data_IF_387932654387
#
_entry.id   IF_387932654387
#
_cell.length_a   1.000
_cell.length_b   1.000
_cell.length_c   1.000
_cell.angle_alpha   90.00
_cell.angle_beta   90.00
_cell.angle_gamma   90.00
#
_symmetry.space_group_name_H-M   'P 1'
#
loop_
_entity.id
_entity.type
_entity.pdbx_description
1 polymer ?
#
# COMPACT_ATOMS: atom_id res chain seq x y z
N UNK A 1 7.46 22.25 -2.96
CA UNK A 1 8.23 21.33 -3.61
C UNK A 1 8.05 21.46 -5.07
N UNK A 2 8.44 21.18 -5.80
CA UNK A 2 8.09 21.07 -7.35
C UNK A 2 8.09 19.43 -7.65
N UNK A 3 7.66 19.52 -8.78
CA UNK A 3 7.32 18.38 -9.49
C UNK A 3 8.13 17.10 -9.56
N UNK A 4 9.25 17.32 -10.09
CA UNK A 4 10.65 16.59 -9.94
C UNK A 4 10.99 16.06 -8.35
N UNK A 5 11.12 16.88 -7.84
CA UNK A 5 11.28 16.33 -6.29
C UNK A 5 10.00 15.81 -5.42
N UNK A 6 8.95 15.96 -5.75
CA UNK A 6 7.88 14.99 -5.96
C UNK A 6 7.85 13.31 -6.39
N UNK A 7 8.09 13.25 -7.30
CA UNK A 7 8.76 12.40 -8.31
C UNK A 7 9.80 11.43 -7.85
N UNK A 8 10.92 11.97 -7.64
CA UNK A 8 12.24 11.37 -6.59
C UNK A 8 11.39 10.71 -5.44
N UNK A 9 10.85 11.76 -4.61
CA UNK A 9 10.07 10.88 -3.16
C UNK A 9 9.33 10.05 -3.55
N UNK A 10 8.27 9.96 -4.59
CA UNK A 10 7.56 8.86 -4.88
C UNK A 10 8.34 7.67 -5.32
N UNK A 11 8.94 7.69 -6.28
CA UNK A 11 9.70 6.83 -6.92
C UNK A 11 11.08 5.70 -5.71
N UNK A 12 11.40 7.04 -4.92
CA UNK A 12 12.20 6.12 -3.99
C UNK A 12 11.50 5.23 -2.82
N UNK A 13 10.31 6.08 -2.60
CA UNK A 13 9.75 5.39 -1.30
C UNK A 13 8.73 3.92 -2.15
N UNK A 14 8.24 3.87 -2.76
CA UNK A 14 7.30 3.05 -3.47
C UNK A 14 8.30 1.74 -3.75
N UNK A 15 9.76 2.59 -4.14
CA UNK A 15 10.72 0.84 -4.20
C UNK A 15 10.72 0.45 -2.98
N UNK A 16 10.53 0.67 -1.69
CA UNK A 16 10.82 0.22 -0.50
C UNK A 16 8.98 -0.09 -0.10
N UNK A 17 8.11 0.01 -0.50
CA UNK A 17 6.95 0.09 0.55
C UNK A 17 6.02 -0.94 0.00
N UNK A 18 7.12 -1.72 -1.61
CA UNK A 18 6.59 -3.10 -2.26
C UNK A 18 7.24 -4.39 -1.35
N UNK A 19 7.73 -3.86 -0.37
CA UNK A 19 8.65 -5.42 0.46
C UNK A 19 8.08 -5.69 1.60
N UNK A 20 7.18 -5.19 2.55
CA UNK A 20 6.87 -6.02 4.06
C UNK A 20 5.61 -6.73 3.22
N UNK A 21 4.88 -5.98 2.23
CA UNK A 21 3.66 -7.23 2.21
C UNK A 21 4.05 -8.73 1.49
N UNK A 22 5.22 -8.61 0.69
CA UNK A 22 6.06 -9.25 0.24
C UNK A 22 6.69 -10.63 0.90
N UNK A 23 7.35 -9.80 1.66
CA UNK A 23 7.90 -10.84 3.30
C UNK A 23 6.92 -11.69 4.25
N UNK A 24 6.02 -10.57 3.87
CA UNK A 24 4.74 -11.09 5.41
C UNK A 24 4.28 -12.46 4.50
N UNK A 25 3.72 -11.64 3.45
CA UNK A 25 2.85 -12.77 2.57
C UNK A 25 3.61 -14.41 2.08
N UNK A 26 4.89 -13.99 1.90
CA UNK A 26 5.81 -15.62 1.65
C UNK A 26 6.35 -16.14 3.29
N UNK A 27 6.52 -15.18 4.05
CA UNK A 27 6.48 -16.08 4.88
C UNK A 27 5.61 -16.48 5.79
N UNK A 28 3.93 -15.76 5.80
CA UNK A 28 2.93 -16.83 5.76
C UNK A 28 2.92 -18.09 4.85
N UNK A 29 2.86 -17.84 3.57
CA UNK A 29 3.13 -18.84 2.92
C UNK A 29 3.96 -20.07 3.05
N UNK A 30 5.47 -20.13 3.40
CA UNK A 30 5.85 -20.96 4.09
C UNK A 30 5.19 -21.37 5.36
N UNK A 31 4.82 -20.62 6.33
CA UNK A 31 4.28 -21.32 7.12
C UNK A 31 2.95 -22.14 7.26
N UNK A 32 2.20 -22.17 5.78
CA UNK A 32 0.84 -22.41 5.69
C UNK A 32 1.22 -24.08 5.30
N UNK A 33 2.03 -23.72 4.32
CA UNK A 33 3.23 -25.42 3.54
C UNK A 33 3.73 -26.24 4.81
N UNK A 34 4.85 -25.37 5.07
CA UNK A 34 5.07 -26.13 6.38
C UNK A 34 4.34 -27.13 7.92
N UNK A 35 3.37 -26.37 8.01
CA UNK A 35 1.96 -26.79 9.20
C UNK A 35 0.83 -27.59 8.14
N UNK A 36 0.51 -27.57 7.17
CA UNK A 36 -0.02 -28.26 6.40
C UNK A 36 -1.78 -27.69 6.65
N UNK A 37 -1.80 -26.34 7.35
CA UNK A 37 -2.83 -25.53 7.63
C UNK A 37 -3.37 -24.42 6.46
N UNK A 38 -4.96 -23.98 6.74
CA UNK A 38 -5.04 -22.95 6.36
C UNK A 38 -4.49 -21.41 6.47
N UNK A 39 -4.01 -20.46 5.59
CA UNK A 39 -3.36 -19.36 6.20
C UNK A 39 -4.98 -18.13 6.51
N UNK A 40 -6.22 -18.87 6.16
CA UNK A 40 -7.59 -17.73 6.42
C UNK A 40 -7.17 -16.41 5.58
N UNK A 41 -6.89 -16.32 4.48
CA UNK A 41 -6.96 -15.36 3.43
C UNK A 41 -6.19 -14.07 3.30
N UNK A 42 -5.29 -13.73 4.55
CA UNK A 42 -4.17 -13.22 4.35
C UNK A 42 -2.72 -12.99 3.51
N UNK A 43 -2.21 -14.21 3.34
CA UNK A 43 -1.39 -14.52 2.23
C UNK A 43 -1.80 -13.54 0.83
N UNK A 44 -3.02 -13.93 0.24
CA UNK A 44 -3.52 -13.24 -1.12
C UNK A 44 -3.39 -11.90 -0.83
N UNK A 45 -4.28 -10.96 0.29
CA UNK A 45 -3.89 -9.52 0.49
C UNK A 45 -2.42 -9.27 0.79
N UNK A 46 -1.68 -9.75 1.01
CA UNK A 46 -0.22 -9.29 1.37
C UNK A 46 0.55 -9.06 -0.08
N UNK A 47 0.15 -9.92 -0.56
CA UNK A 47 0.32 -10.24 -2.36
C UNK A 47 -0.13 -9.38 -3.14
N UNK A 48 -0.95 -8.96 -2.75
CA UNK A 48 -2.24 -8.11 -3.56
C UNK A 48 -1.67 -6.56 -3.27
N UNK A 49 -1.73 -6.07 -2.04
CA UNK A 49 -0.49 -4.75 -1.34
C UNK A 49 0.55 -5.00 -1.90
N UNK A 50 1.76 -5.71 -2.34
CA UNK A 50 3.41 -5.72 -3.03
C UNK A 50 2.97 -5.63 -4.19
N UNK A 51 1.89 -5.99 -4.63
CA UNK A 51 1.70 -5.99 -6.29
C UNK A 51 1.15 -4.67 -6.29
N UNK A 52 0.05 -3.92 -5.49
CA UNK A 52 -0.34 -2.59 -6.10
C UNK A 52 0.86 -1.29 -5.59
N UNK A 53 1.78 -1.58 -4.63
CA UNK A 53 3.03 -0.50 -4.30
C UNK A 53 3.98 -0.46 -5.72
N UNK A 54 4.36 -1.69 -6.50
CA UNK A 54 4.91 -2.05 -7.18
C UNK A 54 4.16 -0.91 -8.60
N UNK A 55 2.95 -1.11 -8.48
CA UNK A 55 2.18 -0.36 -9.37
C UNK A 55 2.09 1.31 -9.86
N UNK A 56 2.46 1.25 -8.05
CA UNK A 56 2.69 3.14 -7.74
C UNK A 56 4.24 3.03 -8.43
N UNK A 57 4.88 2.30 -8.13
CA UNK A 57 6.16 2.25 -8.44
C UNK A 57 6.39 2.81 -10.07
N UNK A 58 5.65 1.60 -11.19
CA UNK A 58 6.38 1.66 -12.48
C UNK A 58 5.45 2.55 -12.92
N UNK A 59 4.09 3.63 -12.33
CA UNK A 59 3.61 4.60 -12.97
C UNK A 59 4.29 5.76 -12.52
N UNK A 60 5.40 5.87 -11.54
CA UNK A 60 5.58 7.32 -11.79
C UNK A 60 7.42 6.61 -12.80
N UNK A 61 7.24 6.00 -12.66
CA UNK A 61 8.76 5.26 -13.89
C UNK A 61 8.36 5.91 -15.24
N UNK A 62 7.21 6.06 -15.33
CA UNK A 62 6.54 6.72 -16.95
C UNK A 62 6.73 8.33 -16.69
N UNK A 63 7.01 9.02 -15.52
CA UNK A 63 7.06 9.76 -15.21
C UNK A 63 8.31 10.83 -15.00
N UNK A 64 9.29 9.85 -14.76
CA UNK A 64 10.30 9.98 -14.23
C UNK A 64 11.69 8.97 -14.06
N UNK A 65 12.71 8.95 -14.82
CA UNK A 65 13.55 8.25 -14.71
C UNK A 65 14.67 8.87 -13.91
N UNK A 66 14.93 7.65 -12.91
CA UNK A 66 15.83 7.39 -11.62
C UNK A 66 17.42 7.17 -12.25
N UNK A 67 18.11 8.87 -11.99
CA UNK A 67 19.97 8.57 -12.01
C UNK A 67 20.63 7.50 -11.75
N UNK A 68 21.63 6.91 -11.83
CA UNK A 68 22.62 6.07 -11.78
C UNK A 68 22.23 5.83 -9.20
N UNK A 69 23.13 7.31 -9.13
CA UNK A 69 22.81 7.46 -8.01
C UNK A 69 21.73 7.09 -7.06
N UNK A 70 20.39 6.96 -7.59
CA UNK A 70 19.49 6.89 -6.95
C UNK A 70 19.07 5.32 -7.06
N UNK A 71 19.27 4.75 -8.38
CA UNK A 71 19.64 3.23 -8.37
C UNK A 71 20.43 2.85 -7.42
N UNK A 72 21.27 3.31 -7.16
CA UNK A 72 22.34 2.52 -5.93
C UNK A 72 21.81 2.92 -4.90
N UNK A 73 20.44 3.49 -4.38
CA UNK A 73 20.10 4.46 -3.35
C UNK A 73 19.35 2.84 -2.95
N UNK A 74 18.44 2.60 -4.44
CA UNK A 74 17.17 2.18 -3.74
C UNK A 74 17.81 0.29 -3.48
N UNK A 75 18.78 -0.05 -4.29
CA UNK A 75 19.71 -1.18 -4.20
C UNK A 75 19.88 -1.48 -2.51
N UNK A 76 20.47 -0.25 -1.99
CA UNK A 76 21.00 -0.22 -0.60
C UNK A 76 19.85 -0.34 0.43
N UNK A 77 18.86 0.60 0.11
CA UNK A 77 17.68 0.66 0.97
C UNK A 77 17.03 -0.74 1.12
N UNK A 78 16.77 -1.56 -0.24
CA UNK A 78 16.25 -2.91 -0.18
C UNK A 78 16.94 -4.16 0.26
N UNK A 79 17.94 -3.45 0.07
CA UNK A 79 19.08 -4.61 1.12
C UNK A 79 18.75 -4.74 2.72
N UNK A 80 19.01 -3.58 2.89
CA UNK A 80 18.88 -3.25 4.59
C UNK A 80 17.54 -3.83 4.85
N UNK A 81 16.84 -2.90 4.23
CA UNK A 81 14.79 -3.05 4.58
C UNK A 81 14.35 -4.47 4.31
N UNK A 82 14.62 -4.92 3.30
CA UNK A 82 13.83 -6.69 3.07
C UNK A 82 14.50 -7.63 4.44
N UNK A 83 16.19 -7.28 4.61
CA UNK A 83 16.59 -8.49 5.53
C UNK A 83 16.06 -7.91 7.09
N UNK A 84 16.33 -6.76 7.46
CA UNK A 84 15.47 -6.13 8.69
C UNK A 84 14.25 -6.35 9.02
N UNK A 85 13.09 -6.18 8.18
CA UNK A 85 11.80 -6.52 7.99
C UNK A 85 11.27 -8.46 7.98
N UNK A 86 12.35 -8.93 7.00
CA UNK A 86 12.26 -10.40 7.28
C UNK A 86 12.76 -10.99 8.85
N UNK A 87 13.62 -10.33 9.19
CA UNK A 87 14.07 -10.64 10.84
C UNK A 87 13.26 -10.36 11.72
N UNK A 88 12.70 -8.96 11.44
CA UNK A 88 11.54 -8.80 12.66
C UNK A 88 10.07 -10.18 12.11
N UNK A 89 9.53 -9.79 11.56
CA UNK A 89 8.56 -10.20 11.46
C UNK A 89 8.58 -12.14 11.72
N UNK A 90 10.02 -12.41 11.65
CA UNK A 90 10.18 -13.77 11.98
C UNK A 90 9.89 -13.87 13.81
N UNK A 91 10.27 -12.50 14.39
CA UNK A 91 9.83 -12.56 15.74
C UNK A 91 8.99 -11.90 16.43
N UNK A 92 8.21 -10.88 15.75
CA UNK A 92 7.13 -10.12 16.02
C UNK A 92 6.25 -9.69 14.58
N UNK A 93 5.95 -10.46 14.04
CA UNK A 93 4.57 -10.11 13.21
C UNK A 93 3.33 -8.54 13.20
N UNK A 94 3.20 -8.33 14.37
CA UNK A 94 2.02 -7.75 14.97
C UNK A 94 3.49 -5.83 14.89
N UNK A 95 4.15 -6.08 15.63
CA UNK A 95 4.63 -5.08 15.95
C UNK A 95 5.19 -4.60 14.01
N UNK A 96 5.72 -5.83 12.89
CA UNK A 96 5.79 -4.96 11.84
C UNK A 96 4.28 -4.56 10.93
N UNK A 97 3.46 -5.15 10.88
CA UNK A 97 1.85 -4.39 10.39
C UNK A 97 1.69 -3.27 11.10
N UNK A 98 1.98 -3.40 12.57
CA UNK A 98 1.46 -1.95 13.19
C UNK A 98 2.47 -1.00 12.49
N UNK A 99 3.90 -1.25 12.30
CA UNK A 99 5.37 -0.38 11.45
C UNK A 99 4.21 0.22 10.10
N UNK A 100 4.06 -1.07 9.56
CA UNK A 100 4.02 -0.65 7.54
C UNK A 100 2.38 0.52 7.96
N UNK A 101 1.63 0.29 8.76
CA UNK A 101 0.05 0.81 9.26
C UNK A 101 0.73 2.31 9.14
N UNK A 102 1.54 2.64 10.06
CA UNK A 102 2.25 4.08 10.37
C UNK A 102 3.31 4.65 9.23
N UNK A 103 3.65 4.02 8.32
CA UNK A 103 4.30 4.08 7.36
C UNK A 103 2.87 4.32 6.51
N UNK A 104 1.99 3.88 5.96
CA UNK A 104 0.59 4.00 5.23
C UNK A 104 -0.06 5.30 5.70
N UNK A 105 -0.21 5.75 6.86
CA UNK A 105 -0.41 6.85 7.42
C UNK A 105 0.35 7.92 7.11
N UNK A 106 1.46 7.93 7.02
CA UNK A 106 2.46 8.78 6.21
C UNK A 106 2.51 8.94 4.83
N UNK A 107 1.95 7.73 4.68
CA UNK A 107 1.96 7.60 3.04
C UNK A 107 0.34 8.42 2.39
N UNK A 108 -0.59 8.39 2.93
CA UNK A 108 -1.67 9.36 2.88
C UNK A 108 -1.84 10.62 3.20
N UNK A 109 -0.72 11.08 3.92
CA UNK A 109 -0.20 12.27 4.34
C UNK A 109 0.59 13.23 3.50
N UNK A 110 1.38 12.54 2.75
CA UNK A 110 2.27 12.43 1.69
C UNK A 110 1.37 13.02 0.27
N UNK A 111 0.07 12.04 -0.07
CA UNK A 111 -0.40 12.28 -0.84
C UNK A 111 -1.66 13.16 -0.64
N UNK A 112 -1.92 13.64 0.32
CA UNK A 112 -2.54 14.45 0.51
C UNK A 112 -1.95 16.14 0.19
N UNK A 113 -0.31 16.31 0.62
CA UNK A 113 0.14 17.26 0.44
C UNK A 113 0.30 17.56 -1.10
N UNK A 114 0.80 16.18 -1.67
CA UNK A 114 1.29 16.33 -3.03
C UNK A 114 -0.43 17.10 -4.27
N UNK A 115 -1.53 16.71 -3.85
CA UNK A 115 -2.93 17.19 -4.39
C UNK A 115 -3.02 18.72 -3.32
N UNK A 116 -2.46 18.34 -2.33
CA UNK A 116 -2.87 20.48 -1.99
C UNK A 116 -2.05 21.59 -2.53
N UNK A 117 -0.59 20.82 -3.27
CA UNK A 117 0.05 21.57 -4.18
C UNK A 117 -0.43 21.62 -5.08
N UNK A 118 -0.91 20.81 -5.94
CA UNK A 118 -1.48 20.49 -7.46
C UNK A 118 -2.60 21.29 -7.39
N UNK A 119 -3.80 21.19 -6.37
CA UNK A 119 -4.90 22.09 -6.55
C UNK A 119 -4.78 23.49 -6.22
N UNK A 120 -3.32 23.95 -5.63
CA UNK A 120 -3.04 25.35 -5.24
C UNK A 120 -2.36 25.75 -6.38
N UNK A 121 -1.97 25.68 -7.39
CA UNK A 121 -1.27 26.08 -8.40
C UNK A 121 0.03 25.91 -8.71
N UNK A 122 0.78 25.15 -7.18
CA UNK A 122 2.15 24.95 -7.26
C UNK A 122 2.79 23.98 -8.05
N UNK A 123 2.26 23.41 -8.69
CA UNK A 123 2.70 22.00 -9.70
C UNK A 123 1.88 22.49 -11.46
N UNK A 124 2.60 23.44 -11.79
CA UNK A 124 1.94 23.64 -13.16
C UNK A 124 2.05 22.49 -13.86
N UNK A 125 3.39 22.07 -14.41
CA UNK A 125 3.29 20.72 -15.11
C UNK A 125 2.08 19.31 -15.04
N UNK A 126 1.79 19.58 -13.85
CA UNK A 126 0.88 18.79 -13.61
C UNK A 126 -0.78 18.89 -13.78
N UNK A 127 -1.09 19.75 -13.80
CA UNK A 127 -2.03 20.66 -14.13
C UNK A 127 -2.88 20.24 -15.26
N UNK A 128 -2.21 19.96 -16.18
CA UNK A 128 -3.07 19.43 -17.58
C UNK A 128 -2.08 18.34 -17.93
N UNK A 129 -1.39 17.57 -16.85
CA UNK A 129 -0.77 16.05 -17.43
C UNK A 129 -1.69 14.68 -17.20
N UNK A 130 -1.56 13.97 -18.02
CA UNK A 130 -2.84 12.61 -18.26
C UNK A 130 -1.82 12.10 -17.43
N UNK A 131 -2.62 10.93 -16.55
CA UNK A 131 -1.89 9.68 -15.86
C UNK A 131 -1.29 9.35 -16.94
N UNK A 132 -0.53 8.35 -17.01
CA UNK A 132 0.18 7.21 -17.63
C UNK A 132 -0.85 5.76 -18.17
N UNK A 133 -0.51 5.60 -19.41
CA UNK A 133 -1.45 4.27 -19.93
C UNK A 133 -1.36 3.47 -18.74
N UNK A 134 -0.35 2.92 -18.68
CA UNK A 134 -0.12 1.72 -17.54
C UNK A 134 -1.01 2.03 -16.31
N UNK A 135 -1.14 3.46 -15.51
CA UNK A 135 -2.06 3.70 -14.73
C UNK A 135 -3.67 3.52 -15.19
N UNK A 136 -3.71 4.03 -16.47
CA UNK A 136 -4.92 4.30 -16.69
C UNK A 136 -5.85 2.67 -16.84
N UNK A 137 -5.22 1.72 -17.33
CA UNK A 137 -5.65 0.57 -17.67
C UNK A 137 -5.16 -0.35 -15.75
N UNK A 138 -4.59 -0.30 -14.99
CA UNK A 138 -4.60 -0.90 -13.92
C UNK A 138 -5.65 -0.43 -12.91
N UNK A 139 -5.93 1.20 -12.76
CA UNK A 139 -7.27 1.44 -11.82
C UNK A 139 -8.34 1.52 -12.54
N UNK A 140 -8.55 0.85 -14.14
CA UNK A 140 -9.58 1.22 -14.99
C UNK A 140 -10.02 2.89 -14.77
N UNK A 141 -8.88 3.62 -14.93
CA UNK A 141 -9.46 5.45 -15.02
C UNK A 141 -10.59 5.56 -15.88
N UNK A 142 -11.89 6.57 -15.67
CA UNK A 142 -13.07 6.49 -16.71
C UNK A 142 -12.33 7.64 -17.53
N UNK A 143 -13.01 7.95 -18.56
CA UNK A 143 -12.43 8.73 -19.58
C UNK A 143 -13.30 9.76 -18.66
N UNK A 144 -12.33 11.08 -18.84
CA UNK A 144 -12.70 12.82 -17.76
C UNK A 144 -12.15 12.23 -16.40
N UNK A 145 -11.51 11.18 -15.72
CA UNK A 145 -10.85 11.16 -14.66
C UNK A 145 -9.55 11.04 -15.13
N UNK A 146 -8.88 11.07 -16.05
CA UNK A 146 -7.24 10.31 -16.71
C UNK A 146 -6.33 11.51 -16.38
N UNK A 147 -6.28 12.47 -15.39
CA UNK A 147 -5.34 13.39 -15.04
C UNK A 147 -4.65 13.09 -14.18
N UNK A 148 -3.48 13.98 -13.22
CA UNK A 148 -2.74 13.11 -12.55
C UNK A 148 -3.38 13.72 -11.08
N UNK A 149 -4.08 14.55 -10.93
CA UNK A 149 -4.95 14.73 -10.06
C UNK A 149 -5.54 13.74 -9.54
N UNK A 150 -6.52 12.93 -10.29
CA UNK A 150 -6.97 11.60 -10.59
C UNK A 150 -6.79 10.44 -9.59
N UNK A 151 -4.76 9.92 -10.96
CA UNK A 151 -4.14 9.33 -10.38
C UNK A 151 -3.73 9.83 -9.17
N UNK A 152 -3.63 10.52 -8.19
CA UNK A 152 -2.69 10.91 -7.51
C UNK A 152 -3.99 10.49 -6.27
N UNK A 153 -5.15 10.62 -6.09
CA UNK A 153 -6.48 10.57 -5.17
C UNK A 153 -6.29 9.10 -5.20
N UNK A 154 -6.38 7.98 -6.26
CA UNK A 154 -6.35 6.37 -6.47
C UNK A 154 -5.40 5.76 -5.23
N UNK A 155 -3.94 6.31 -5.88
CA UNK A 155 -2.76 5.95 -5.28
C UNK A 155 -3.42 6.37 -3.50
N UNK A 156 -3.77 7.45 -3.16
CA UNK A 156 -3.93 8.03 -2.00
C UNK A 156 -5.02 7.18 -1.41
N UNK A 157 -5.88 6.48 -1.93
CA UNK A 157 -6.61 5.80 -1.49
C UNK A 157 -6.59 4.45 -1.48
N UNK A 158 -5.79 3.93 -2.32
CA UNK A 158 -4.75 2.11 -1.62
C UNK A 158 -3.86 2.45 -0.89
N UNK A 159 -3.00 3.68 -0.29
CA UNK A 159 -2.65 3.87 1.18
C UNK A 159 -3.69 3.81 2.20
N UNK A 160 -4.76 4.54 2.19
CA UNK A 160 -5.81 4.50 3.13
C UNK A 160 -5.58 2.74 3.47
N UNK A 161 -5.89 2.06 2.02
CA UNK A 161 -6.41 1.01 2.36
C UNK A 161 -5.18 -0.20 3.04
N UNK A 162 -3.93 -0.02 2.65
CA UNK A 162 -2.94 -0.66 3.04
C UNK A 162 -2.83 -0.16 4.46
N UNK A 163 -2.68 0.68 4.84
CA UNK A 163 -2.84 1.25 6.26
C UNK A 163 -3.89 0.73 7.27
N UNK A 164 -5.31 0.38 6.96
CA UNK A 164 -6.55 -0.01 7.87
C UNK A 164 -6.14 -1.78 7.90
N UNK A 165 -5.74 -2.17 6.67
CA UNK A 165 -5.15 -3.59 6.52
C UNK A 165 -4.52 -3.48 7.74
N UNK A 166 -3.69 -3.43 7.59
CA UNK A 166 -2.16 -3.66 8.48
C UNK A 166 -2.22 -3.20 9.68
N UNK A 167 -3.04 -1.48 10.01
CA UNK A 167 -3.76 -1.55 11.34
C UNK A 167 -4.72 -2.82 11.73
N UNK A 168 -5.46 -3.27 11.18
CA UNK A 168 -6.46 -4.29 11.48
C UNK A 168 -5.69 -5.57 11.51
N UNK A 169 -4.90 -6.32 10.86
CA UNK A 169 -3.79 -7.45 10.75
C UNK A 169 -2.99 -7.08 12.74
N UNK A 170 -2.51 -6.14 12.83
CA UNK A 170 -1.76 -5.66 13.71
C UNK A 170 -2.79 -5.84 15.18
N UNK A 171 -4.05 -5.84 14.96
CA UNK A 171 -5.17 -5.56 16.29
C UNK A 171 -5.72 -7.23 16.46
N UNK A 172 -5.54 -8.18 15.59
CA UNK A 172 -5.89 -9.78 14.94
C UNK A 172 -4.96 -10.44 15.77
N UNK A 173 -5.23 -11.70 16.37
CA UNK A 173 -4.69 -12.98 16.46
C UNK A 173 -3.83 -13.50 14.85
N UNK A 174 -2.39 -12.98 14.52
CA UNK A 174 -1.84 -13.53 13.88
C UNK A 174 -2.20 -14.62 13.00
N UNK A 175 -1.94 -16.07 14.12
CA UNK A 175 -1.71 -17.63 13.97
C UNK A 175 -3.28 -17.81 14.19
N UNK A 176 -4.66 -17.23 13.82
CA UNK A 176 -5.79 -17.69 14.09
C UNK A 176 -6.78 -17.31 13.40
N UNK A 177 -7.27 -15.96 13.79
CA UNK A 177 -8.07 -15.25 13.24
C UNK A 177 -7.92 -15.42 11.40
N UNK A 178 -9.07 -14.89 10.54
CA UNK A 178 -9.24 -14.95 9.39
C UNK A 178 -9.41 -13.90 9.15
N UNK A 179 -8.54 -13.47 7.92
CA UNK A 179 -9.20 -12.29 6.49
C UNK A 179 -10.64 -11.52 6.72
N UNK A 180 -10.57 -10.73 7.55
CA UNK A 180 -11.84 -9.93 7.57
C UNK A 180 -12.48 -9.33 6.34
N UNK A 181 -11.40 -8.92 5.03
CA UNK A 181 -11.58 -7.73 4.04
C UNK A 181 -11.90 -9.24 2.95
N UNK A 182 -11.86 -10.37 3.03
CA UNK A 182 -12.22 -11.72 2.16
C UNK A 182 -13.13 -12.43 2.72
N UNK A 183 -13.92 -12.00 3.68
CA UNK A 183 -15.20 -12.56 4.85
C UNK A 183 -16.59 -12.05 3.95
N UNK A 184 -17.30 -13.36 4.08
CA UNK A 184 -18.87 -13.22 3.79
C UNK A 184 -19.71 -13.08 5.04
N UNK A 185 -20.12 -11.40 5.21
CA UNK A 185 -20.82 -11.02 6.03
C UNK A 185 -22.60 -11.08 6.29
N UNK A 186 -23.13 -11.84 7.79
CA UNK A 186 -24.10 -12.39 7.41
C UNK A 186 -25.50 -11.11 7.21
N UNK A 187 -24.88 -9.78 7.53
CA UNK A 187 -25.56 -8.60 7.51
C UNK A 187 -24.86 -7.28 7.06
N UNK A 188 -24.62 -7.61 5.58
CA UNK A 188 -24.11 -6.56 4.59
C UNK A 188 -24.60 -5.19 4.61
N UNK A 189 -25.34 -4.90 5.27
CA UNK A 189 -26.10 -3.23 5.53
C UNK A 189 -25.22 -2.94 6.70
N UNK A 190 -24.11 -3.50 7.50
CA UNK A 190 -23.50 -2.93 9.16
C UNK A 190 -22.51 -2.59 8.25
N UNK A 191 -21.59 -1.49 8.85
CA UNK A 191 -20.43 -1.29 8.09
C UNK A 191 -19.66 -2.54 8.81
N UNK A 192 -18.37 -3.02 7.94
CA UNK A 192 -17.43 -4.10 7.64
C UNK A 192 -16.72 -3.76 7.01
N UNK A 193 -15.69 -4.80 7.40
CA UNK A 193 -14.54 -4.65 6.23
C UNK A 193 -14.37 -5.41 4.93
N UNK A 194 -14.67 -4.22 4.07
CA UNK A 194 -14.78 -4.54 2.76
C UNK A 194 -12.90 -4.10 1.56
N UNK A 195 -13.09 -5.17 0.61
CA UNK A 195 -12.07 -4.34 -0.50
C UNK A 195 -11.93 -2.31 -0.81
N UNK A 196 -13.27 -2.60 -0.51
CA UNK A 196 -13.52 -0.93 -1.06
C UNK A 196 -13.48 0.15 0.44
N UNK A 197 -13.56 1.65 0.50
CA UNK A 197 -13.29 2.70 1.20
C UNK A 197 -14.30 3.07 1.85
N UNK A 198 -15.71 2.09 1.36
CA UNK A 198 -17.07 2.74 2.41
C UNK A 198 -16.97 2.69 3.85
N UNK A 199 -16.24 2.13 4.04
CA UNK A 199 -16.32 1.78 5.77
C UNK A 199 -14.99 1.66 5.90
N UNK A 200 -14.30 2.97 5.96
CA UNK A 200 -12.97 2.75 6.17
C UNK A 200 -12.55 2.94 7.74
N UNK A 201 -11.59 2.38 8.21
CA UNK A 201 -11.34 2.27 9.98
C UNK A 201 -9.65 2.77 9.93
N UNK A 202 -9.12 4.07 10.01
CA UNK A 202 -7.92 4.03 10.04
C UNK A 202 -6.80 3.71 11.15
N UNK A 203 -7.72 3.08 11.82
CA UNK A 203 -6.60 2.75 13.24
C UNK A 203 -7.14 1.00 12.75
N UNK A 204 -7.80 0.62 11.59
CA UNK A 204 -8.29 -0.77 11.52
C UNK A 204 -9.49 -1.02 12.42
N UNK A 205 -9.58 -2.28 12.38
CA UNK A 205 -10.70 -2.95 12.71
C UNK A 205 -10.34 -3.71 14.09
N UNK A 206 -11.10 -3.55 15.04
CA UNK A 206 -10.94 -4.35 16.08
C UNK A 206 -11.13 -5.23 16.47
N UNK A 207 -10.80 -6.59 17.21
CA UNK A 207 -10.77 -8.05 16.80
C UNK A 207 -12.45 -8.62 17.29
N UNK A 208 -12.95 -7.75 18.21
CA UNK A 208 -14.78 -7.86 18.99
C UNK A 208 -15.41 -7.78 17.44
N UNK A 209 -14.88 -6.48 16.72
CA UNK A 209 -16.08 -6.13 15.97
C UNK A 209 -16.39 -6.85 14.65
N UNK A 210 -15.13 -7.81 14.09
CA UNK A 210 -15.01 -8.78 12.91
C UNK A 210 -14.78 -10.61 13.17
N UNK A 211 -14.64 -10.77 14.23
CA UNK A 211 -14.49 -12.25 14.44
C UNK A 211 -15.64 -12.96 15.09
#
# INVERSE_FOLDING_TARGET
MNERKWLVRFIFLESVAGVPGMVAGMLRHLHSLRRLKRDNGWIETLLEEAYNERMHLLTFLKLAEPGWFMKMMIIGAQGVFFNGMFLAYLVNPRTCHRFVGYLEEEAVLTYYFAIQNLEAGKLPEWENLRAPDLAVDYWNMPEGQRMMLNLLLRIRADEAKHREVNHTLGNLVQSSDPNPFVSSYVDPSRPHASKGIEHIKPLGWERDEVI
#
